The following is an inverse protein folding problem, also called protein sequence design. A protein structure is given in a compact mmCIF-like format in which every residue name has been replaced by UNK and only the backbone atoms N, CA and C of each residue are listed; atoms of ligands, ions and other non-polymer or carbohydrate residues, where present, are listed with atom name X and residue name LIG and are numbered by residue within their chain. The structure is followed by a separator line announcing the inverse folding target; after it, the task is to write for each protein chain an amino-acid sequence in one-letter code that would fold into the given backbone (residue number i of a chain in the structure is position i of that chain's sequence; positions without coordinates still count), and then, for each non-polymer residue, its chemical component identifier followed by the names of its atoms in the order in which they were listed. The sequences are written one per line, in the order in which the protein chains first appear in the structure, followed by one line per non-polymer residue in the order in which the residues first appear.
data_IF_108765723225
#
_entry.id   IF_108765723225
#
_cell.length_a   1.000
_cell.length_b   1.000
_cell.length_c   1.000
_cell.angle_alpha   90.00
_cell.angle_beta   90.00
_cell.angle_gamma   90.00
#
_symmetry.space_group_name_H-M   'P 1'
#
loop_
_entity.id
_entity.type
_entity.pdbx_description
1 polymer ?
#
# COMPACT_ATOMS: atom_id res chain seq x y z
N UNK A 1 -31.85 -20.30 -6.96
CA UNK A 1 -31.45 -18.91 -6.90
C UNK A 1 -31.09 -18.22 -5.20
N UNK A 2 -31.75 -18.26 -4.34
CA UNK A 2 -31.43 -18.17 -2.60
C UNK A 2 -30.18 -19.15 -2.27
N UNK A 3 -29.74 -20.71 -3.32
CA UNK A 3 -28.79 -20.71 -2.39
C UNK A 3 -27.40 -20.64 -2.89
N UNK A 4 -27.43 -20.09 -4.09
CA UNK A 4 -26.30 -20.00 -4.75
C UNK A 4 -26.02 -18.31 -4.13
N UNK A 5 -26.82 -17.01 -3.73
CA UNK A 5 -26.70 -15.98 -3.48
C UNK A 5 -26.18 -15.82 -2.06
N UNK A 6 -26.85 -17.06 -0.95
CA UNK A 6 -25.94 -17.06 0.21
C UNK A 6 -24.27 -18.18 0.12
N UNK A 7 -24.41 -18.28 -0.67
CA UNK A 7 -22.63 -18.77 -0.76
C UNK A 7 -21.87 -17.47 -1.81
N UNK A 8 -22.39 -16.98 -2.24
CA UNK A 8 -21.85 -15.81 -2.71
C UNK A 8 -21.42 -14.82 -1.62
N UNK A 9 -22.68 -14.65 -0.88
CA UNK A 9 -22.55 -13.57 0.47
C UNK A 9 -21.31 -13.86 1.02
N UNK A 10 -21.33 -15.92 1.53
CA UNK A 10 -20.48 -15.98 2.40
C UNK A 10 -19.35 -16.31 2.59
N UNK A 11 -18.82 -16.11 0.71
CA UNK A 11 -17.01 -16.05 0.50
C UNK A 11 -16.87 -14.74 0.34
N UNK A 12 -17.84 -13.74 0.30
CA UNK A 12 -17.57 -12.24 0.16
C UNK A 12 -17.36 -11.66 1.04
N UNK A 13 -18.07 -12.44 2.36
CA UNK A 13 -17.33 -12.17 3.59
C UNK A 13 -16.38 -12.33 4.52
N UNK A 14 -15.49 -13.51 3.73
CA UNK A 14 -14.54 -13.70 3.89
C UNK A 14 -12.99 -13.29 2.86
N UNK A 15 -13.64 -12.41 1.47
CA UNK A 15 -12.35 -11.87 1.38
C UNK A 15 -11.97 -10.43 2.06
N UNK A 16 -10.78 -10.30 1.80
CA UNK A 16 -9.77 -9.03 2.01
C UNK A 16 -10.80 -7.72 1.80
N UNK A 17 -10.75 -6.67 2.61
CA UNK A 17 -11.61 -5.41 2.30
C UNK A 17 -11.55 -4.81 0.85
N UNK A 18 -10.28 -4.86 0.54
CA UNK A 18 -9.91 -4.05 -0.79
C UNK A 18 -10.46 -5.00 -1.98
N UNK A 19 -10.61 -6.50 -1.93
CA UNK A 19 -11.27 -6.86 -2.86
C UNK A 19 -12.62 -6.81 -2.67
N UNK A 20 -13.06 -7.17 -1.41
CA UNK A 20 -14.40 -7.29 -0.82
C UNK A 20 -15.26 -5.86 -1.89
N UNK A 21 -14.56 -4.58 -1.97
CA UNK A 21 -15.10 -3.43 -2.34
C UNK A 21 -15.10 -3.40 -3.65
N UNK A 22 -14.21 -4.13 -4.41
CA UNK A 22 -13.83 -4.23 -5.67
C UNK A 22 -14.79 -4.91 -6.52
N UNK A 23 -15.25 -6.08 -5.77
CA UNK A 23 -16.29 -6.87 -6.15
C UNK A 23 -17.75 -6.60 -5.59
N UNK A 24 -17.81 -5.90 -4.65
CA UNK A 24 -19.38 -5.50 -3.83
C UNK A 24 -19.74 -4.61 -4.94
N UNK A 25 -19.28 -3.79 -5.62
CA UNK A 25 -19.67 -2.77 -6.84
C UNK A 25 -20.18 -3.51 -8.32
N UNK A 26 -19.64 -4.79 -8.27
CA UNK A 26 -20.19 -5.86 -9.52
C UNK A 26 -21.03 -6.34 -9.13
N UNK A 27 -21.97 -6.78 -8.23
CA UNK A 27 -23.35 -7.08 -8.07
C UNK A 27 -23.31 -8.68 -8.70
N UNK A 28 -22.31 -9.69 -8.19
CA UNK A 28 -22.25 -10.85 -8.54
C UNK A 28 -23.36 -12.12 -8.26
N UNK A 29 -24.08 -12.68 -8.95
CA UNK A 29 -24.94 -13.71 -8.34
C UNK A 29 -24.51 -15.07 -8.68
N UNK A 30 -23.73 -15.27 -9.66
CA UNK A 30 -23.05 -16.52 -10.11
C UNK A 30 -21.59 -16.65 -8.99
N UNK A 31 -21.64 -17.97 -8.43
CA UNK A 31 -20.72 -18.19 -8.02
C UNK A 31 -19.48 -18.63 -8.24
N UNK A 32 -19.30 -19.40 -9.51
CA UNK A 32 -18.03 -19.55 -10.25
C UNK A 32 -17.69 -17.97 -10.60
N UNK A 33 -18.61 -17.41 -11.16
CA UNK A 33 -18.08 -16.02 -12.16
C UNK A 33 -17.26 -14.74 -10.89
N UNK A 34 -17.90 -15.23 -9.35
CA UNK A 34 -17.26 -14.21 -8.10
C UNK A 34 -16.21 -14.82 -7.78
N UNK A 35 -16.29 -16.76 -7.64
CA UNK A 35 -14.45 -16.89 -7.48
C UNK A 35 -13.30 -16.03 -8.16
N UNK A 36 -13.86 -16.60 -9.45
CA UNK A 36 -12.99 -16.22 -11.25
C UNK A 36 -12.42 -14.52 -10.83
N UNK A 37 -13.69 -13.61 -10.57
CA UNK A 37 -13.42 -12.17 -10.41
C UNK A 37 -12.51 -11.56 -9.13
N UNK A 38 -12.61 -12.14 -8.27
CA UNK A 38 -12.22 -12.67 -6.85
C UNK A 38 -10.42 -12.49 -6.96
N UNK A 39 -10.88 -13.68 -7.79
CA UNK A 39 -9.08 -14.35 -7.92
C UNK A 39 -8.24 -13.40 -8.43
N UNK A 40 -8.77 -12.92 -9.86
CA UNK A 40 -8.41 -12.01 -10.67
C UNK A 40 -7.77 -10.39 -9.75
N UNK A 41 -8.83 -9.91 -9.21
CA UNK A 41 -8.86 -8.80 -8.12
C UNK A 41 -7.51 -8.93 -7.42
N UNK A 42 -7.50 -10.13 -6.52
CA UNK A 42 -6.70 -10.27 -5.98
C UNK A 42 -5.02 -10.40 -6.26
N UNK A 43 -4.88 -10.59 -7.56
CA UNK A 43 -3.57 -11.04 -8.52
C UNK A 43 -3.38 -9.51 -8.87
N UNK A 44 -4.12 -8.81 -9.56
CA UNK A 44 -4.02 -7.22 -10.00
C UNK A 44 -3.55 -6.41 -9.05
N UNK A 45 -4.29 -6.67 -7.73
CA UNK A 45 -3.83 -5.58 -5.84
C UNK A 45 -2.40 -5.97 -5.89
N UNK A 46 -1.93 -7.71 -6.16
CA UNK A 46 -0.78 -7.54 -5.58
C UNK A 46 0.46 -7.40 -7.04
N UNK A 47 -0.01 -7.14 -8.08
CA UNK A 47 0.92 -6.84 -8.81
C UNK A 47 0.76 -5.29 -9.22
N UNK A 48 -0.23 -4.40 -8.77
CA UNK A 48 0.06 -3.12 -8.41
C UNK A 48 0.45 -2.75 -6.79
N UNK A 49 1.24 -3.61 -6.12
CA UNK A 49 1.49 -3.11 -4.98
C UNK A 49 3.30 -3.41 -5.15
N UNK A 50 3.33 -4.64 -5.92
CA UNK A 50 4.88 -5.06 -6.57
C UNK A 50 5.59 -3.73 -7.42
N UNK A 51 4.47 -3.15 -8.12
CA UNK A 51 4.94 -2.32 -8.97
C UNK A 51 5.10 -0.88 -8.57
N UNK A 52 4.50 -0.40 -7.46
CA UNK A 52 4.76 1.06 -6.80
C UNK A 52 6.18 0.41 -5.96
N UNK A 53 5.97 -0.55 -4.96
CA UNK A 53 7.42 -0.95 -4.44
C UNK A 53 8.67 -0.76 -5.10
N UNK A 54 8.36 -1.23 -6.19
CA UNK A 54 9.29 -1.57 -7.25
C UNK A 54 9.84 0.24 -7.86
N UNK A 55 9.17 1.18 -8.23
CA UNK A 55 9.10 2.26 -8.04
C UNK A 55 9.83 3.08 -7.05
N UNK A 56 9.37 2.62 -5.92
CA UNK A 56 9.95 3.38 -4.69
C UNK A 56 11.16 3.26 -4.57
N UNK A 57 11.44 1.80 -4.50
CA UNK A 57 12.96 1.55 -4.30
C UNK A 57 13.59 1.72 -5.65
N UNK A 58 13.61 2.32 -6.42
CA UNK A 58 14.30 2.84 -7.33
C UNK A 58 14.25 4.87 -7.16
N UNK A 59 13.72 5.23 -6.94
CA UNK A 59 13.77 6.70 -6.35
C UNK A 59 14.44 6.81 -4.93
N UNK A 60 14.00 5.89 -4.26
CA UNK A 60 15.20 5.66 -2.60
C UNK A 60 16.57 5.70 -2.86
N UNK A 61 17.30 5.55 -3.79
CA UNK A 61 18.62 4.92 -4.33
C UNK A 61 19.22 6.51 -4.69
N UNK A 62 18.75 7.53 -4.90
CA UNK A 62 19.22 9.00 -4.88
C UNK A 62 19.42 9.14 -3.46
N UNK A 63 19.85 8.67 -3.12
CA UNK A 63 20.89 8.97 -1.53
C UNK A 63 22.19 9.67 -1.72
N UNK A 64 22.56 9.89 -3.37
CA UNK A 64 22.87 11.00 -3.65
C UNK A 64 22.11 12.12 -3.63
N UNK A 65 21.25 13.02 -2.85
CA UNK A 65 20.92 14.18 -2.31
C UNK A 65 22.35 14.65 -1.94
N UNK A 66 23.80 14.33 -2.20
CA UNK A 66 24.41 15.50 -2.03
C UNK A 66 23.66 16.79 -2.14
N UNK A 67 23.87 17.73 -1.08
CA UNK A 67 23.62 18.99 -1.71
C UNK A 67 24.66 19.64 -2.66
N UNK A 68 24.24 20.12 -3.49
CA UNK A 68 25.11 20.33 -4.34
C UNK A 68 25.60 21.73 -4.02
N UNK A 69 25.61 22.31 -3.20
CA UNK A 69 26.59 23.56 -2.66
C UNK A 69 25.96 23.60 -1.27
N UNK A 70 27.16 22.97 -0.26
CA UNK A 70 27.07 23.46 0.44
C UNK A 70 28.83 23.88 0.91
N UNK A 71 29.29 24.60 -0.45
CA UNK A 71 31.25 24.97 -0.57
C UNK A 71 30.76 26.53 0.06
N UNK A 72 30.78 26.93 1.12
CA UNK A 72 31.40 27.88 2.04
C UNK A 72 30.77 28.27 3.28
N UNK A 73 31.20 27.54 4.52
CA UNK A 73 31.36 28.02 5.39
C UNK A 73 31.84 27.29 6.73
N UNK A 74 32.92 27.37 6.81
CA UNK A 74 33.97 26.94 8.39
C UNK A 74 32.74 26.06 9.21
N UNK A 75 33.50 24.83 10.01
CA UNK A 75 33.56 24.51 11.24
C UNK A 75 34.17 22.92 11.20
N UNK A 76 35.28 22.44 11.80
CA UNK A 76 35.74 21.20 12.46
C UNK A 76 34.92 21.11 13.60
N UNK A 77 33.60 20.09 13.61
CA UNK A 77 33.05 19.42 14.86
C UNK A 77 32.64 18.08 14.40
N UNK A 78 33.77 17.95 15.54
CA UNK A 78 33.86 16.15 15.83
C UNK A 78 32.07 15.66 15.69
N UNK A 79 31.81 14.50 15.56
CA UNK A 79 30.47 14.18 15.72
C UNK A 79 29.70 13.54 16.70
N UNK A 80 28.18 14.33 16.54
CA UNK A 80 27.49 13.48 17.78
C UNK A 80 26.29 13.47 17.40
N UNK A 81 25.58 12.23 16.83
CA UNK A 81 24.67 11.76 16.99
C UNK A 81 23.72 12.04 17.93
N UNK A 82 22.63 12.98 17.90
CA UNK A 82 21.60 13.06 19.04
C UNK A 82 20.37 12.48 18.78
N UNK A 83 20.12 11.23 18.97
CA UNK A 83 18.91 10.79 18.95
C UNK A 83 18.58 11.09 19.96
N UNK A 84 16.96 11.86 20.27
CA UNK A 84 15.93 11.94 21.37
C UNK A 84 14.91 13.03 21.02
N UNK A 85 13.88 12.57 21.10
CA UNK A 85 12.39 12.76 21.59
C UNK A 85 12.02 14.46 21.04
N UNK A 86 11.76 14.26 20.44
CA UNK A 86 10.49 15.19 20.14
C UNK A 86 8.73 15.10 20.38
N UNK A 87 8.59 15.33 21.28
CA UNK A 87 6.93 15.48 22.14
C UNK A 87 6.26 15.70 20.65
N UNK A 88 5.37 15.60 19.53
CA UNK A 88 4.45 16.00 19.12
C UNK A 88 3.44 16.57 19.83
N UNK A 89 3.11 17.99 20.41
CA UNK A 89 1.80 18.14 20.73
C UNK A 89 0.64 17.93 19.76
N UNK A 90 -0.52 17.90 19.85
CA UNK A 90 -1.70 17.34 19.19
C UNK A 90 -1.91 19.04 18.54
N UNK A 91 -2.61 19.57 17.71
CA UNK A 91 -3.64 20.62 17.77
C UNK A 91 -4.59 20.11 17.24
N UNK A 92 -5.68 20.54 18.10
CA UNK A 92 -7.07 20.86 17.58
C UNK A 92 -7.78 19.74 17.08
#
# INVERSE_FOLDING_TARGET
VEAEEDKCVKFESGLRPDIKQLIGFSEIRDFPTLMTKARICDEDGKAKTNYYKALNDRKGKSQDRGKPYDARGKGNGSGERKQGNGNCYKCG
#
